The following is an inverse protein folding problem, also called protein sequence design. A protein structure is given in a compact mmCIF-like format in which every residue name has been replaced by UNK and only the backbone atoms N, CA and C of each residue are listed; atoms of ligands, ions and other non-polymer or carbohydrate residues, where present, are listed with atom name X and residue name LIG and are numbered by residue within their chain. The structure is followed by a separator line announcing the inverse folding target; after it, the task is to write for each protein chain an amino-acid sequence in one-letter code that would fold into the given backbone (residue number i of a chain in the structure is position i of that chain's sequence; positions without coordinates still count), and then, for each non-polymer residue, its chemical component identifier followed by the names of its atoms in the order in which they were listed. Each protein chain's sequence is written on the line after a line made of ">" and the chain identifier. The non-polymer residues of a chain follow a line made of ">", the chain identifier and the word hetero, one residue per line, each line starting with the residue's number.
data_IF_864338648717
#
_entry.id   IF_864338648717
#
_cell.length_a   1.000
_cell.length_b   1.000
_cell.length_c   1.000
_cell.angle_alpha   90.00
_cell.angle_beta   90.00
_cell.angle_gamma   90.00
#
_symmetry.space_group_name_H-M   'P 1'
#
loop_
_entity.id
_entity.type
_entity.pdbx_description
1 polymer ?
#
# COMPACT_ATOMS: atom_id res chain seq x y z
N UNK A 1 -12.73 4.99 -17.80
CA UNK A 1 -14.10 5.45 -17.79
C UNK A 1 -14.52 6.25 -16.77
N UNK A 2 -14.16 7.26 -16.56
CA UNK A 2 -13.43 8.14 -15.35
C UNK A 2 -14.65 8.60 -14.65
N UNK A 3 -15.00 7.69 -13.37
CA UNK A 3 -16.61 8.06 -12.92
C UNK A 3 -16.53 9.39 -11.70
N UNK A 4 -16.31 10.94 -12.53
CA UNK A 4 -16.28 12.09 -11.59
C UNK A 4 -17.84 12.43 -12.11
N UNK A 5 -19.12 12.80 -10.76
CA UNK A 5 -20.02 12.47 -10.45
C UNK A 5 -19.90 13.12 -9.30
N UNK A 6 -20.87 14.15 -8.60
CA UNK A 6 -21.58 14.51 -7.66
C UNK A 6 -22.05 13.82 -7.02
N UNK A 7 -22.07 13.94 -5.14
CA UNK A 7 -22.44 12.89 -4.23
C UNK A 7 -23.98 12.42 -4.66
N UNK A 8 -24.65 11.19 -4.44
CA UNK A 8 -25.26 10.84 -4.85
C UNK A 8 -26.23 10.87 -6.42
N UNK A 9 -25.09 10.79 -7.13
CA UNK A 9 -25.53 10.51 -8.64
C UNK A 9 -25.61 9.25 -9.37
N UNK A 10 -25.60 8.08 -8.59
CA UNK A 10 -25.85 6.68 -8.87
C UNK A 10 -24.22 6.33 -8.61
N UNK A 11 -22.62 6.67 -9.02
CA UNK A 11 -21.51 6.41 -9.48
C UNK A 11 -21.48 4.52 -8.68
N UNK A 12 -21.83 4.82 -7.45
CA UNK A 12 -21.60 3.32 -6.52
C UNK A 12 -22.53 2.19 -7.03
N UNK A 13 -23.49 2.65 -7.55
CA UNK A 13 -24.28 1.45 -8.30
C UNK A 13 -23.68 1.16 -9.43
N UNK A 14 -23.62 2.16 -10.66
CA UNK A 14 -22.68 1.88 -11.40
C UNK A 14 -21.26 0.98 -11.26
N UNK A 15 -20.49 1.29 -10.31
CA UNK A 15 -19.52 0.50 -10.15
C UNK A 15 -19.27 -0.71 -9.77
N UNK A 16 -20.65 -0.66 -8.54
CA UNK A 16 -20.68 -2.44 -8.18
C UNK A 16 -21.51 -3.08 -9.64
N UNK A 17 -21.89 -2.76 -10.40
CA UNK A 17 -22.22 -3.73 -12.20
C UNK A 17 -21.26 -3.93 -12.36
N UNK A 18 -20.06 -2.87 -12.89
CA UNK A 18 -18.97 -3.13 -13.52
C UNK A 18 -18.47 -4.65 -12.92
N UNK A 19 -18.07 -4.08 -11.73
CA UNK A 19 -17.60 -4.89 -10.96
C UNK A 19 -17.82 -6.78 -10.90
N UNK A 20 -19.30 -6.40 -10.95
CA UNK A 20 -20.16 -7.94 -11.34
C UNK A 20 -19.49 -8.63 -12.65
N UNK A 21 -19.68 -7.45 -12.88
CA UNK A 21 -19.58 -7.80 -14.68
C UNK A 21 -18.60 -8.43 -14.88
N UNK A 22 -17.19 -8.15 -14.48
CA UNK A 22 -15.96 -8.31 -14.49
C UNK A 22 -15.58 -9.65 -13.50
N UNK A 23 -15.92 -9.55 -12.81
CA UNK A 23 -15.72 -10.83 -12.10
C UNK A 23 -16.82 -12.31 -12.53
N UNK A 24 -17.53 -12.23 -12.93
CA UNK A 24 -18.45 -13.24 -13.99
C UNK A 24 -18.12 -13.64 -15.21
N UNK A 25 -17.16 -12.28 -15.86
CA UNK A 25 -16.35 -12.75 -17.32
C UNK A 25 -14.90 -13.09 -17.77
N UNK A 26 -14.32 -12.84 -16.48
CA UNK A 26 -13.02 -12.81 -16.35
C UNK A 26 -12.52 -13.39 -15.11
N UNK A 27 -11.64 -14.04 -15.05
CA UNK A 27 -10.33 -14.83 -13.74
C UNK A 27 -9.84 -13.53 -13.20
N UNK A 28 -9.69 -11.93 -13.56
CA UNK A 28 -9.05 -11.28 -13.10
C UNK A 28 -8.80 -11.11 -11.64
N UNK A 29 -7.91 -10.78 -10.52
CA UNK A 29 -7.79 -10.77 -9.35
C UNK A 29 -8.67 -9.04 -9.69
N UNK A 30 -9.63 -8.60 -8.68
CA UNK A 30 -10.20 -7.59 -8.29
C UNK A 30 -9.89 -6.64 -6.83
N UNK A 31 -9.11 -5.64 -7.22
CA UNK A 31 -8.76 -4.66 -5.79
C UNK A 31 -9.60 -3.96 -5.57
N UNK A 32 -10.71 -3.84 -4.43
CA UNK A 32 -11.04 -2.22 -3.89
C UNK A 32 -10.55 -1.45 -3.38
N UNK A 33 -10.36 -0.23 -2.98
CA UNK A 33 -10.35 0.58 -2.11
C UNK A 33 -11.81 1.67 -0.92
N UNK A 34 -12.00 1.06 -0.13
CA UNK A 34 -12.59 1.30 0.33
C UNK A 34 -13.23 2.23 1.45
N UNK A 35 -13.05 3.81 1.22
CA UNK A 35 -12.77 4.63 2.64
C UNK A 35 -14.11 4.32 3.03
N UNK A 36 -15.45 4.14 2.62
CA UNK A 36 -16.76 5.12 2.88
C UNK A 36 -17.72 3.09 3.35
N UNK A 37 -16.81 1.95 3.43
CA UNK A 37 -17.32 0.89 4.10
C UNK A 37 -18.28 0.60 2.99
N UNK A 38 -18.46 1.20 1.49
CA UNK A 38 -20.08 0.78 0.55
C UNK A 38 -19.94 -0.63 0.02
N UNK A 39 -18.29 -1.01 -0.27
CA UNK A 39 -18.63 -2.31 -1.03
C UNK A 39 -17.81 -3.03 -0.42
N UNK A 40 -17.80 -3.30 1.21
CA UNK A 40 -17.63 -3.96 2.33
C UNK A 40 -18.77 -5.23 2.38
N UNK A 41 -19.84 -4.70 2.56
CA UNK A 41 -20.68 -6.44 2.56
C UNK A 41 -21.65 -7.02 1.19
N UNK A 42 -20.55 -6.31 -0.18
CA UNK A 42 -20.75 -6.35 -1.38
C UNK A 42 -19.53 -7.69 -2.07
N UNK A 43 -18.34 -7.16 -1.61
CA UNK A 43 -17.30 -7.95 -1.23
C UNK A 43 -17.21 -9.85 -0.73
N UNK A 44 -17.83 -9.43 0.54
CA UNK A 44 -18.11 -10.77 1.33
C UNK A 44 -19.28 -11.66 0.91
N UNK A 45 -20.38 -10.86 0.61
CA UNK A 45 -21.18 -11.97 -0.93
C UNK A 45 -20.55 -12.30 -2.10
N UNK A 46 -19.32 -12.31 -2.50
CA UNK A 46 -19.11 -12.71 -3.61
C UNK A 46 -17.55 -13.63 -3.01
N UNK A 47 -17.63 -13.43 -1.83
CA UNK A 47 -16.75 -14.83 -1.20
C UNK A 47 -15.16 -14.09 -1.37
N UNK A 48 -14.94 -12.34 -1.27
CA UNK A 48 -14.10 -11.78 -1.25
C UNK A 48 -13.36 -11.87 -0.15
N UNK A 49 -11.93 -11.41 0.36
CA UNK A 49 -11.69 -10.74 1.40
C UNK A 49 -11.61 -9.29 1.63
N UNK A 50 -11.56 -9.47 2.77
CA UNK A 50 -12.00 -7.72 2.95
C UNK A 50 -10.25 -7.64 4.45
N UNK A 51 -9.58 -7.02 4.10
CA UNK A 51 -8.41 -6.48 4.86
C UNK A 51 -9.01 -4.65 5.41
N UNK A 52 -9.12 -4.64 6.57
CA UNK A 52 -9.30 -3.73 7.49
C UNK A 52 -8.49 -2.59 8.23
N UNK A 53 -7.71 -1.78 7.13
CA UNK A 53 -6.90 -0.76 7.23
C UNK A 53 -7.59 -0.19 8.87
N UNK A 54 -7.56 0.01 9.69
CA UNK A 54 -8.32 0.79 11.21
C UNK A 54 -7.43 0.54 12.30
N UNK A 55 -7.06 1.20 13.08
CA UNK A 55 -6.44 1.59 14.63
C UNK A 55 -7.27 0.36 15.25
N UNK A 56 -8.26 -0.33 15.55
CA UNK A 56 -8.63 -1.18 15.68
C UNK A 56 -8.55 -2.46 15.27
N UNK A 57 -8.18 -2.59 14.34
CA UNK A 57 -8.15 -3.93 13.38
C UNK A 57 -6.91 -5.11 13.91
N UNK A 58 -7.19 -6.39 13.58
CA UNK A 58 -6.03 -7.14 13.50
C UNK A 58 -5.50 -7.22 12.21
N UNK A 59 -5.40 -6.31 11.50
CA UNK A 59 -4.73 -6.62 10.04
C UNK A 59 -4.15 -5.32 10.27
N UNK A 60 -2.72 -5.53 9.87
CA UNK A 60 -2.02 -4.41 9.49
C UNK A 60 -0.71 -4.59 8.53
N UNK A 61 -0.33 -3.43 7.99
CA UNK A 61 0.41 -3.52 6.59
C UNK A 61 1.96 -2.85 7.28
N UNK A 62 2.75 -3.59 7.16
CA UNK A 62 4.24 -3.01 7.86
C UNK A 62 4.90 -2.40 6.43
N UNK A 63 5.06 -1.08 6.53
CA UNK A 63 5.59 -0.15 5.65
C UNK A 63 7.10 -0.44 5.65
N UNK A 64 7.58 -0.90 6.48
CA UNK A 64 9.15 -1.41 6.60
C UNK A 64 9.29 -3.01 6.10
N UNK A 65 8.63 -3.98 5.63
CA UNK A 65 8.81 -5.16 5.62
C UNK A 65 9.20 -4.80 3.64
N UNK A 66 10.30 -6.06 3.36
CA UNK A 66 10.83 -5.90 2.09
C UNK A 66 11.31 -6.92 1.64
N UNK A 67 10.75 -7.19 0.16
CA UNK A 67 11.03 -8.30 -0.45
C UNK A 67 12.01 -7.95 -1.59
N UNK A 68 12.81 -9.38 -1.44
CA UNK A 68 14.01 -9.27 -2.48
C UNK A 68 13.06 -9.41 -3.85
N UNK A 69 12.12 -9.70 -3.93
CA UNK A 69 12.19 -9.71 -5.57
C UNK A 69 11.03 -8.27 -5.63
N UNK A 70 11.55 -7.12 -5.57
CA UNK A 70 11.37 -5.75 -5.85
C UNK A 70 11.55 -5.26 -7.03
N UNK A 71 11.56 -4.76 -7.40
CA UNK A 71 11.74 -4.39 -8.95
C UNK A 71 12.51 -5.29 -9.79
N UNK A 72 12.32 -4.84 -11.01
CA UNK A 72 12.53 -6.22 -12.15
C UNK A 72 14.28 -5.53 -12.85
N UNK A 73 14.67 -6.20 -11.75
CA UNK A 73 16.22 -5.76 -11.97
C UNK A 73 17.48 -4.92 -10.89
N UNK A 74 16.42 -3.87 -10.06
CA UNK A 74 16.65 -2.65 -9.12
C UNK A 74 17.47 -3.10 -7.94
N UNK A 75 17.65 -2.35 -6.96
CA UNK A 75 18.27 -2.70 -5.70
C UNK A 75 17.34 -2.77 -4.94
N UNK A 76 16.70 -3.63 -4.44
CA UNK A 76 15.46 -3.10 -3.78
C UNK A 76 15.08 -2.02 -2.24
N UNK A 77 16.98 -1.82 -2.09
CA UNK A 77 17.31 -0.97 -0.90
C UNK A 77 17.01 0.35 -1.89
N UNK A 78 17.27 0.30 -2.37
CA UNK A 78 17.28 1.82 -3.52
C UNK A 78 15.42 2.33 -3.18
N UNK A 79 14.78 1.27 -3.56
CA UNK A 79 13.80 1.21 -3.62
C UNK A 79 12.80 2.10 -2.38
N UNK A 80 12.93 1.07 -1.60
CA UNK A 80 12.70 1.16 -0.01
C UNK A 80 13.33 2.23 0.40
N UNK A 81 14.71 2.91 0.49
CA UNK A 81 14.73 3.93 0.70
C UNK A 81 14.36 5.60 0.39
N UNK A 82 13.68 5.16 -1.38
CA UNK A 82 13.00 5.99 -1.73
C UNK A 82 11.60 5.90 -1.06
N UNK A 83 10.62 5.11 -0.84
CA UNK A 83 9.51 4.75 -0.55
C UNK A 83 9.56 5.67 1.49
N UNK A 84 10.61 5.73 1.89
CA UNK A 84 10.76 5.88 3.69
C UNK A 84 11.07 7.84 3.29
N UNK A 85 12.19 7.88 2.35
CA UNK A 85 11.95 9.33 2.24
C UNK A 85 11.08 10.12 1.90
N UNK A 86 10.01 9.50 0.81
CA UNK A 86 8.67 10.33 0.68
C UNK A 86 8.03 10.50 1.41
N UNK A 87 7.73 8.79 2.34
CA UNK A 87 6.60 8.93 4.06
C UNK A 87 6.79 10.00 4.52
N UNK A 88 8.16 10.16 4.89
CA UNK A 88 9.07 10.98 6.01
C UNK A 88 8.38 12.49 5.43
N UNK A 89 8.58 12.77 4.48
CA UNK A 89 8.36 14.06 3.79
C UNK A 89 6.58 14.44 3.97
N UNK A 90 5.85 13.37 3.58
CA UNK A 90 4.44 13.50 3.95
C UNK A 90 4.15 13.77 5.20
N UNK A 91 4.52 13.00 6.03
CA UNK A 91 4.87 13.16 8.14
C UNK A 91 5.30 14.12 8.38
N UNK A 92 6.18 14.70 7.99
CA UNK A 92 7.01 16.27 8.24
C UNK A 92 5.70 17.31 7.87
N UNK A 93 4.56 17.06 7.39
CA UNK A 93 3.71 18.00 6.98
C UNK A 93 3.61 19.87 6.84
N UNK A 94 4.88 19.79 6.30
CA UNK A 94 5.75 21.39 6.24
C UNK A 94 5.91 21.59 5.10
N UNK A 95 5.76 22.89 4.38
CA UNK A 95 6.62 23.70 3.25
C UNK A 95 7.50 23.78 2.79
N UNK A 96 8.75 23.22 3.79
CA UNK A 96 9.61 22.76 3.69
C UNK A 96 10.20 21.39 3.08
N UNK A 97 9.45 20.65 3.87
CA UNK A 97 10.03 19.48 3.78
C UNK A 97 11.12 18.54 4.42
N UNK A 98 11.33 17.49 3.91
CA UNK A 98 13.09 17.12 4.66
C UNK A 98 14.46 18.02 4.09
N UNK A 99 15.49 17.90 4.59
CA UNK A 99 16.33 18.90 4.03
C UNK A 99 16.71 17.60 3.85
N UNK A 100 18.43 18.28 2.67
CA UNK A 100 18.92 17.12 1.83
C UNK A 100 20.07 16.29 2.91
N UNK A 101 20.72 17.13 3.77
CA UNK A 101 20.95 16.84 5.17
C UNK A 101 19.84 15.33 6.12
N UNK A 102 18.59 15.85 5.84
CA UNK A 102 18.16 14.81 7.01
C UNK A 102 17.94 13.34 5.70
N UNK A 103 17.66 13.66 4.49
CA UNK A 103 17.70 12.54 3.49
C UNK A 103 18.97 11.82 3.67
N UNK A 104 20.01 12.65 3.66
CA UNK A 104 21.48 11.29 3.64
C UNK A 104 21.12 10.67 4.98
N UNK A 105 20.71 11.39 5.84
CA UNK A 105 20.68 10.05 7.18
C UNK A 105 20.00 9.18 6.94
N UNK A 106 18.28 9.28 6.31
CA UNK A 106 17.69 8.49 6.67
C UNK A 106 18.06 7.26 5.42
N UNK A 107 18.74 7.92 4.63
CA UNK A 107 19.50 7.08 3.46
C UNK A 107 20.40 5.72 4.55
N UNK A 108 21.18 6.24 5.23
CA UNK A 108 21.71 5.59 5.46
C UNK A 108 21.74 4.79 6.52
N UNK A 109 20.55 5.26 7.61
CA UNK A 109 19.98 4.11 8.57
C UNK A 109 19.12 3.38 7.74
N UNK A 110 18.57 3.29 6.83
CA UNK A 110 17.84 2.20 5.82
C UNK A 110 18.80 1.44 5.61
N UNK A 111 19.88 1.66 4.89
CA UNK A 111 20.87 0.46 4.62
C UNK A 111 21.48 0.34 5.54
N UNK A 112 21.77 0.36 6.56
CA UNK A 112 22.18 -0.43 8.00
C UNK A 112 21.38 -0.77 8.65
N UNK A 113 20.03 -0.63 8.66
CA UNK A 113 19.12 -1.47 9.12
C UNK A 113 18.90 -2.65 8.08
N UNK A 114 18.58 -2.66 6.92
CA UNK A 114 18.12 -3.95 6.05
C UNK A 114 19.99 -4.50 5.60
N UNK A 115 21.05 -3.87 5.60
CA UNK A 115 22.63 -4.43 5.60
C UNK A 115 22.59 -6.36 5.98
N UNK A 116 21.75 -6.64 7.56
CA UNK A 116 22.05 -8.10 8.01
C UNK A 116 20.76 -8.83 7.40
N UNK A 117 19.51 -7.85 6.78
CA UNK A 117 18.94 -8.83 6.10
C UNK A 117 18.68 -9.15 4.30
N UNK A 118 19.86 -8.76 3.97
CA UNK A 118 20.57 -8.98 2.91
C UNK A 118 21.52 -9.98 2.88
N UNK A 119 21.66 -10.06 4.18
CA UNK A 119 23.64 -10.64 4.02
C UNK A 119 22.66 -12.56 4.93
N UNK A 120 21.62 -12.31 5.77
CA UNK A 120 20.99 -13.23 5.73
C UNK A 120 19.10 -13.09 6.05
N UNK A 121 18.69 -13.22 4.50
CA UNK A 121 17.27 -13.43 4.60
C UNK A 121 16.70 -14.63 5.15
N UNK A 122 16.06 -14.34 6.70
CA UNK A 122 15.49 -14.83 7.16
C UNK A 122 14.35 -14.29 8.01
N UNK A 123 12.86 -14.74 7.09
CA UNK A 123 11.76 -13.84 7.71
C UNK A 123 10.99 -13.56 8.86
N UNK A 124 11.96 -13.98 10.17
CA UNK A 124 11.80 -14.18 10.84
C UNK A 124 12.12 -12.63 11.97
N UNK A 125 13.12 -12.24 11.48
CA UNK A 125 13.95 -11.37 11.96
C UNK A 125 13.81 -10.36 12.24
N UNK A 126 13.05 -9.54 10.98
CA UNK A 126 12.01 -8.07 10.71
C UNK A 126 10.83 -8.09 10.75
N UNK A 127 9.71 -8.81 11.24
CA UNK A 127 8.38 -8.66 11.51
C UNK A 127 8.36 -6.99 12.86
N UNK A 128 8.12 -6.79 12.39
CA UNK A 128 7.73 -5.22 13.70
C UNK A 128 6.64 -5.41 13.95
#
# INVERSE_FOLDING_TARGET
>A
MDWFGTPGSGKSFSSKREIIDTFLRTTDDILISDFEEEYTPFVIRLGGEVIKLSINSTDFINPLDISLHYGEGENPISFKTEFIINLMEVVAGGKAGLTAKQKTIIDKCVRTIYRPYLENPIPERYRF
#
